data_IF_039909780711
#
_entry.id   IF_039909780711
#
_cell.length_a   1.000
_cell.length_b   1.000
_cell.length_c   1.000
_cell.angle_alpha   90.00
_cell.angle_beta   90.00
_cell.angle_gamma   90.00
#
_symmetry.space_group_name_H-M   'P 1'
#
loop_
_entity.id
_entity.type
_entity.pdbx_description
1 polymer ?
#
# COMPACT_ATOMS: atom_id res chain seq x y z
N UNK A 1 9.87 5.72 19.32
CA UNK A 1 9.24 5.85 18.73
C UNK A 1 9.79 4.70 17.63
N UNK A 2 8.75 3.36 18.17
CA UNK A 2 9.05 1.84 17.42
C UNK A 2 8.99 2.49 15.36
N UNK A 3 10.13 1.87 15.06
CA UNK A 3 10.46 2.49 13.84
C UNK A 3 9.08 1.71 12.74
N UNK A 4 8.27 2.27 12.30
CA UNK A 4 7.41 1.82 11.44
C UNK A 4 7.44 0.84 10.49
N UNK A 5 8.87 1.57 10.11
CA UNK A 5 9.25 0.58 8.73
C UNK A 5 9.90 -0.51 8.78
N UNK A 6 10.08 -0.82 9.86
CA UNK A 6 10.40 -2.27 10.38
C UNK A 6 9.29 -2.93 10.46
N UNK A 7 8.16 -2.55 11.55
CA UNK A 7 7.28 -3.30 11.17
C UNK A 7 6.52 -3.32 9.87
N UNK A 8 6.49 -2.57 9.04
CA UNK A 8 5.79 -2.74 7.77
C UNK A 8 6.79 -3.21 6.50
N UNK A 9 8.35 -3.64 6.78
CA UNK A 9 8.83 -4.11 6.21
C UNK A 9 8.27 -5.79 6.63
N UNK A 10 7.68 -6.45 7.41
CA UNK A 10 7.13 -7.75 7.55
C UNK A 10 6.25 -7.75 6.81
N UNK A 11 5.36 -6.41 6.98
CA UNK A 11 3.41 -6.57 6.06
C UNK A 11 4.11 -7.01 4.30
N UNK A 12 5.02 -5.86 4.02
CA UNK A 12 5.44 -5.87 2.95
C UNK A 12 5.70 -6.68 1.59
N UNK A 13 6.28 -8.20 2.88
CA UNK A 13 6.71 -9.59 1.99
C UNK A 13 5.77 -10.11 2.27
N UNK A 14 4.35 -10.43 2.57
CA UNK A 14 3.21 -10.34 2.39
C UNK A 14 2.11 -10.78 1.17
N UNK A 15 0.98 -11.54 1.16
CA UNK A 15 0.40 -11.55 0.08
C UNK A 15 -0.09 -10.66 -0.45
N UNK A 16 -0.22 -9.90 -1.15
CA UNK A 16 -1.61 -8.64 -1.82
C UNK A 16 -2.69 -9.06 -2.08
N UNK A 17 -3.77 -8.73 -0.83
CA UNK A 17 -5.25 -8.51 -1.57
C UNK A 17 -5.49 -7.41 -2.09
N UNK A 18 -5.75 -7.31 -3.35
CA UNK A 18 -6.46 -6.19 -4.43
C UNK A 18 -7.76 -6.60 -3.85
N UNK A 19 -7.91 -5.59 -2.54
CA UNK A 19 -9.53 -5.27 -2.58
C UNK A 19 -10.43 -5.48 -4.11
N UNK A 20 -11.43 -5.84 -4.31
CA UNK A 20 -12.26 -6.00 -5.13
C UNK A 20 -12.59 -4.24 -5.62
N UNK A 21 -12.65 -3.20 -4.61
CA UNK A 21 -12.64 -1.45 -5.19
C UNK A 21 -11.29 -0.99 -5.66
N UNK A 22 -10.55 -1.95 -5.48
CA UNK A 22 -8.81 -1.50 -6.33
C UNK A 22 -9.20 -2.19 -8.02
N UNK A 23 -9.32 -3.12 -7.63
CA UNK A 23 -9.49 -3.66 -9.11
C UNK A 23 -10.20 -2.62 -9.84
N UNK A 24 -11.81 -2.66 -9.82
CA UNK A 24 -12.52 -1.71 -10.10
C UNK A 24 -12.16 -0.24 -10.71
N UNK A 25 -11.12 0.20 -10.20
CA UNK A 25 -10.16 1.64 -10.00
C UNK A 25 -9.27 1.62 -10.87
N UNK A 26 -8.33 0.20 -10.95
CA UNK A 26 -7.05 0.41 -11.78
C UNK A 26 -7.23 1.01 -12.90
N UNK A 27 -7.99 0.70 -13.82
CA UNK A 27 -8.21 1.09 -15.22
C UNK A 27 -8.69 2.85 -14.93
N UNK A 28 -9.11 3.45 -13.88
CA UNK A 28 -9.54 4.39 -13.90
C UNK A 28 -8.62 5.57 -13.60
N UNK A 29 -7.66 4.81 -12.72
CA UNK A 29 -6.13 5.83 -12.06
C UNK A 29 -4.89 5.32 -12.58
N UNK A 30 -4.98 5.34 -13.77
CA UNK A 30 -3.57 4.64 -14.69
C UNK A 30 -2.45 3.12 -14.20
N UNK A 31 -2.56 2.60 -13.22
CA UNK A 31 -1.83 1.63 -12.60
C UNK A 31 -2.44 0.72 -12.43
N UNK A 32 -1.37 -0.53 -13.04
CA UNK A 32 -1.72 -2.34 -13.05
C UNK A 32 -1.01 -2.88 -11.64
N UNK A 33 -1.05 -3.98 -11.52
CA UNK A 33 -0.76 -4.73 -10.53
C UNK A 33 0.65 -4.32 -10.10
N UNK A 34 1.36 -4.57 -11.15
CA UNK A 34 2.77 -4.51 -11.71
C UNK A 34 3.29 -3.34 -11.01
N UNK A 35 2.56 -2.43 -10.98
CA UNK A 35 3.12 -1.08 -11.08
C UNK A 35 2.60 -0.80 -9.61
N UNK A 36 1.79 -0.89 -8.82
CA UNK A 36 1.68 -1.42 -7.52
C UNK A 36 2.52 -1.98 -6.70
N UNK A 37 3.25 -2.94 -7.28
CA UNK A 37 4.40 -3.91 -6.39
C UNK A 37 5.46 -3.19 -6.73
N UNK A 38 5.64 -2.62 -8.01
CA UNK A 38 6.49 -1.60 -7.95
C UNK A 38 6.80 -0.42 -6.97
N UNK A 39 5.86 -0.08 -6.61
CA UNK A 39 5.03 1.47 -5.46
C UNK A 39 5.63 0.81 -4.41
N UNK A 40 4.94 -0.65 -4.10
CA UNK A 40 5.45 -1.01 -2.59
C UNK A 40 6.96 -1.40 -2.78
N UNK A 41 7.37 -1.93 -3.35
CA UNK A 41 8.89 -1.72 -3.07
C UNK A 41 9.65 -0.80 -2.72
N UNK A 42 9.41 0.68 -3.33
CA UNK A 42 9.58 1.55 -3.53
C UNK A 42 8.84 2.82 -1.92
N UNK A 43 8.69 1.94 -1.35
CA UNK A 43 8.28 2.72 0.19
C UNK A 43 9.33 3.64 0.35
N UNK A 44 9.18 4.99 0.89
CA UNK A 44 10.42 5.52 1.86
C UNK A 44 9.43 6.11 2.85
N UNK A 45 7.86 6.08 3.57
CA UNK A 45 7.59 5.99 4.49
C UNK A 45 6.28 5.96 4.53
N UNK A 46 5.85 5.42 6.03
CA UNK A 46 4.48 5.08 6.88
C UNK A 46 4.52 5.83 7.64
N UNK A 47 3.01 5.81 7.83
CA UNK A 47 2.39 7.00 8.47
C UNK A 47 0.84 5.71 8.58
N UNK A 48 -0.01 6.82 9.93
CA UNK A 48 -1.01 5.23 10.13
C UNK A 48 -2.36 6.55 9.66
N UNK A 49 -3.20 6.02 9.20
CA UNK A 49 -4.57 6.67 8.74
C UNK A 49 -5.41 7.12 9.63
N UNK A 50 -6.29 8.12 9.49
CA UNK A 50 -7.38 8.44 10.27
C UNK A 50 -8.26 7.22 10.29
N UNK A 51 -7.93 6.26 10.06
CA UNK A 51 -9.00 5.07 10.23
C UNK A 51 -8.00 4.17 11.60
N UNK A 52 -8.00 3.68 12.18
CA UNK A 52 -7.42 2.78 12.78
C UNK A 52 -7.31 0.96 12.40
N UNK A 53 -5.99 0.88 12.73
CA UNK A 53 -5.27 -0.45 11.55
C UNK A 53 -5.34 -0.54 10.12
N UNK A 54 -5.05 0.74 9.92
CA UNK A 54 -5.01 1.04 8.14
C UNK A 54 -3.30 2.33 8.67
N UNK A 55 -2.57 1.68 7.21
CA UNK A 55 -1.23 2.98 7.38
C UNK A 55 -1.51 3.36 5.86
N UNK A 56 -0.76 4.91 5.35
CA UNK A 56 -0.50 4.87 4.61
C UNK A 56 0.99 5.05 3.92
N UNK A 57 1.13 4.49 3.16
CA UNK A 57 2.61 4.20 2.54
C UNK A 57 2.54 5.21 1.81
N UNK A 58 4.04 5.89 1.90
CA UNK A 58 4.49 6.77 0.61
C UNK A 58 5.68 6.23 -0.25
N UNK A 59 4.98 6.45 -1.41
CA UNK A 59 5.98 5.55 -2.24
C UNK A 59 5.84 6.60 -3.50
N UNK A 60 7.04 6.51 -4.81
CA UNK A 60 7.28 7.01 -6.06
C UNK A 60 7.20 5.45 -7.47
N UNK A 61 6.68 6.00 -8.03
CA UNK A 61 6.35 5.62 -9.36
C UNK A 61 6.34 6.50 -10.54
N UNK A 62 7.38 6.22 -11.32
CA UNK A 62 7.62 7.12 -12.89
C UNK A 62 7.79 8.87 -12.29
N UNK A 63 8.34 9.15 -11.23
CA UNK A 63 9.03 10.42 -10.66
C UNK A 63 7.67 10.63 -10.37
N UNK A 64 6.66 10.74 -10.14
CA UNK A 64 5.51 10.69 -9.68
C UNK A 64 5.44 10.21 -7.78
N UNK A 65 4.47 11.18 -6.84
CA UNK A 65 4.52 10.69 -5.96
C UNK A 65 3.26 9.61 -5.26
N UNK A 66 3.31 8.98 -4.61
CA UNK A 66 2.04 7.94 -4.43
C UNK A 66 1.60 7.50 -3.08
N UNK A 67 0.46 7.45 -3.06
CA UNK A 67 0.05 7.02 -1.43
C UNK A 67 -1.19 5.78 -1.70
N UNK A 68 -0.54 4.97 -1.02
CA UNK A 68 -1.40 3.24 -1.30
C UNK A 68 -2.05 3.70 0.72
N UNK A 69 -3.00 3.48 0.84
CA UNK A 69 -3.87 2.84 2.04
C UNK A 69 -3.76 1.41 1.81
N UNK A 70 -3.20 0.46 3.03
CA UNK A 70 -2.95 -0.75 3.39
C UNK A 70 -3.61 -0.80 5.04
N UNK A 71 -4.26 -2.10 4.69
CA UNK A 71 -4.56 -2.63 5.96
C UNK A 71 -4.09 -4.13 6.33
N UNK A 72 -3.01 -4.88 7.32
CA UNK A 72 -2.50 -5.79 7.39
C UNK A 72 -3.56 -6.70 8.25
N UNK A 73 -4.11 -7.45 7.13
CA UNK A 73 -4.45 -8.94 8.13
C UNK A 73 -3.40 -10.03 8.86
N UNK A 74 -3.02 -10.07 9.92
CA UNK A 74 -2.81 -11.32 10.74
C UNK A 74 -2.89 -12.18 10.74
N UNK A 75 -4.34 -12.34 10.70
CA UNK A 75 -4.80 -13.76 10.73
C UNK A 75 -4.43 -14.75 9.58
N UNK A 76 -4.67 -14.39 8.58
CA UNK A 76 -4.29 -14.38 7.00
C UNK A 76 -2.86 -14.21 6.53
N UNK A 77 -2.24 -13.49 6.97
CA UNK A 77 -1.04 -12.62 6.38
C UNK A 77 -1.15 -12.28 5.35
N UNK A 78 -2.01 -11.29 4.95
CA UNK A 78 -1.87 -10.66 3.91
C UNK A 78 -2.40 -9.19 4.38
N UNK A 79 -1.82 -8.52 3.12
CA UNK A 79 -1.95 -7.12 2.99
C UNK A 79 -2.82 -6.51 1.85
N UNK A 80 -3.97 -5.75 2.50
CA UNK A 80 -5.26 -5.31 1.49
C UNK A 80 -4.97 -4.15 0.81
N UNK A 81 -4.82 -3.61 -0.02
CA UNK A 81 -4.59 -2.62 -0.53
C UNK A 81 -6.11 -1.75 -0.75
N UNK A 82 -6.42 -0.90 0.01
CA UNK A 82 -7.95 0.03 0.07
C UNK A 82 -8.02 0.79 -0.65
N UNK A 83 -7.09 1.31 -0.53
CA UNK A 83 -7.09 3.12 -2.29
C UNK A 83 -6.01 3.39 -2.41
N UNK A 84 -5.51 3.57 -3.74
CA UNK A 84 -4.13 4.18 -3.84
C UNK A 84 -4.64 5.58 -4.73
N UNK A 85 -3.76 6.39 -4.74
CA UNK A 85 -3.68 7.75 -5.38
C UNK A 85 -2.27 8.45 -5.70
N UNK A 86 -2.11 9.21 -6.86
CA UNK A 86 -1.02 10.08 -6.71
C UNK A 86 -1.63 11.51 -6.21
N UNK A 87 -0.60 11.73 -5.62
CA UNK A 87 -0.38 13.56 -4.96
C UNK A 87 -0.88 14.40 -5.49
#
# INVERSE_FOLDING_TARGET
>A
MPNRLREAAEWLDWEIEIGYHVNKRSLVRGFNETDLRTMMADVVAIEPSHVEGRFVLHSRLDQEQWRIVVEPDYDDRKLAVVTVWRV
#
